data_IF_558699205979
#
_entry.id   IF_558699205979
#
_cell.length_a   1.000
_cell.length_b   1.000
_cell.length_c   1.000
_cell.angle_alpha   90.00
_cell.angle_beta   90.00
_cell.angle_gamma   90.00
#
_symmetry.space_group_name_H-M   'P 1'
#
loop_
_entity.id
_entity.type
_entity.pdbx_description
1 polymer ?
#
# COMPACT_ATOMS: atom_id res chain seq x y z
N UNK A 1 -3.69 16.84 -10.56
CA UNK A 1 -2.72 16.85 -10.82
C UNK A 1 -2.29 15.33 -11.74
N UNK A 2 -2.19 14.26 -10.67
CA UNK A 2 -2.12 12.91 -11.13
C UNK A 2 -3.07 12.41 -12.77
N UNK A 3 -4.65 13.05 -12.04
CA UNK A 3 -5.67 12.74 -13.50
C UNK A 3 -5.27 13.57 -15.12
N UNK A 4 -4.95 14.70 -14.34
CA UNK A 4 -4.42 15.61 -15.45
C UNK A 4 -3.20 15.07 -16.77
N UNK A 5 -2.50 14.21 -15.76
CA UNK A 5 -1.00 13.78 -16.70
C UNK A 5 -1.63 12.31 -17.03
N UNK A 6 -2.65 11.13 -16.72
CA UNK A 6 -3.46 10.40 -17.38
C UNK A 6 -3.97 11.05 -18.63
N UNK A 7 -4.68 12.21 -18.87
CA UNK A 7 -5.58 12.82 -19.70
C UNK A 7 -4.52 13.42 -21.00
N UNK A 8 -3.57 13.61 -20.62
CA UNK A 8 -2.51 14.28 -21.23
C UNK A 8 -2.02 13.26 -22.62
N UNK A 9 -1.72 11.84 -21.59
CA UNK A 9 -1.60 10.41 -22.66
C UNK A 9 -3.04 9.91 -23.32
N UNK A 10 -4.03 10.89 -23.37
CA UNK A 10 -5.34 10.40 -24.08
C UNK A 10 -5.77 11.47 -25.22
N UNK A 11 -5.16 13.08 -25.00
CA UNK A 11 -5.32 13.71 -25.75
C UNK A 11 -4.37 13.73 -27.19
N UNK A 12 -3.15 12.86 -27.09
CA UNK A 12 -2.44 12.99 -28.25
C UNK A 12 -2.93 12.05 -29.31
N UNK A 13 -3.65 10.90 -28.65
CA UNK A 13 -4.51 9.91 -29.48
C UNK A 13 -6.03 10.12 -29.69
N UNK A 14 -6.60 11.52 -30.54
CA UNK A 14 -7.74 10.91 -31.55
C UNK A 14 -8.43 12.36 -31.00
N UNK A 15 -9.47 12.75 -32.27
CA UNK A 15 -10.22 13.92 -31.86
C UNK A 15 -11.87 13.20 -32.28
N UNK A 16 -11.78 12.01 -32.17
CA UNK A 16 -12.92 11.35 -32.88
C UNK A 16 -13.75 10.69 -31.82
N UNK A 17 -14.34 10.55 -30.74
CA UNK A 17 -15.04 10.20 -29.93
C UNK A 17 -16.20 11.44 -29.40
N UNK A 18 -17.47 11.56 -30.45
CA UNK A 18 -18.46 11.97 -29.86
C UNK A 18 -19.41 10.81 -29.52
N UNK A 19 -19.69 10.91 -28.54
CA UNK A 19 -21.04 9.76 -28.20
C UNK A 19 -22.16 10.23 -27.56
N UNK A 20 -22.66 11.65 -27.79
CA UNK A 20 -23.62 12.21 -27.03
C UNK A 20 -25.00 12.46 -28.89
N UNK A 21 -24.64 11.79 -29.95
CA UNK A 21 -24.91 12.34 -30.86
C UNK A 21 -26.22 11.68 -31.54
N UNK A 22 -26.29 9.98 -30.59
CA UNK A 22 -27.23 9.55 -31.67
C UNK A 22 -27.96 8.38 -30.07
N UNK A 23 -28.39 8.61 -29.04
CA UNK A 23 -29.27 8.83 -27.90
C UNK A 23 -29.06 6.96 -27.58
N UNK A 24 -27.93 6.19 -28.06
CA UNK A 24 -27.58 4.98 -27.51
C UNK A 24 -26.10 4.57 -26.41
N UNK A 25 -26.30 6.21 -25.80
CA UNK A 25 -25.12 6.11 -24.69
C UNK A 25 -25.75 7.20 -24.14
N UNK A 26 -25.83 6.67 -22.03
CA UNK A 26 -26.44 7.67 -21.72
C UNK A 26 -25.91 9.05 -22.04
N UNK A 27 -26.60 9.95 -22.01
CA UNK A 27 -26.37 11.43 -22.81
C UNK A 27 -25.53 12.32 -21.37
N UNK A 28 -25.71 11.48 -20.20
CA UNK A 28 -25.11 12.38 -18.57
C UNK A 28 -24.20 12.20 -18.36
N UNK A 29 -23.91 10.92 -18.76
CA UNK A 29 -22.18 9.69 -18.81
C UNK A 29 -21.51 10.06 -20.16
N UNK A 30 -22.06 10.29 -21.07
CA UNK A 30 -21.71 11.35 -22.09
C UNK A 30 -20.58 12.64 -21.66
N UNK A 31 -21.45 13.51 -21.36
CA UNK A 31 -21.35 14.52 -20.71
C UNK A 31 -20.44 15.07 -19.76
N UNK A 32 -20.85 14.09 -18.60
CA UNK A 32 -19.52 13.80 -17.28
C UNK A 32 -18.53 13.71 -18.03
N UNK A 33 -18.45 12.49 -18.96
CA UNK A 33 -16.83 12.33 -19.27
C UNK A 33 -16.46 13.39 -20.28
N UNK A 34 -16.68 13.81 -21.12
CA UNK A 34 -16.70 15.28 -21.93
C UNK A 34 -16.39 16.24 -21.15
N UNK A 35 -17.05 16.79 -20.28
CA UNK A 35 -16.98 17.61 -19.30
C UNK A 35 -15.24 17.65 -18.32
N UNK A 36 -15.53 16.13 -18.37
CA UNK A 36 -14.13 16.00 -17.40
C UNK A 36 -12.84 16.51 -18.21
N UNK A 37 -13.19 15.54 -19.28
CA UNK A 37 -11.77 15.43 -20.48
C UNK A 37 -11.21 16.74 -21.14
N UNK A 38 -12.23 17.40 -21.49
CA UNK A 38 -12.58 18.66 -22.92
C UNK A 38 -12.45 20.11 -22.21
N UNK A 39 -13.13 20.14 -21.17
CA UNK A 39 -13.60 21.13 -19.99
C UNK A 39 -12.71 21.32 -19.07
N UNK A 40 -11.85 19.89 -18.26
CA UNK A 40 -11.42 20.72 -17.06
C UNK A 40 -12.55 21.04 -15.90
N UNK A 41 -13.54 20.12 -16.10
CA UNK A 41 -14.50 20.46 -14.84
C UNK A 41 -14.27 19.43 -14.25
N UNK A 42 -14.33 19.38 -12.40
CA UNK A 42 -14.21 18.02 -11.80
C UNK A 42 -15.54 17.50 -11.50
N UNK A 43 -15.95 16.84 -12.03
CA UNK A 43 -17.04 16.35 -12.58
C UNK A 43 -17.54 14.67 -11.72
N UNK A 44 -16.25 13.79 -11.64
CA UNK A 44 -16.08 13.02 -10.91
C UNK A 44 -15.39 13.11 -9.31
N UNK A 45 -15.91 12.35 -8.29
CA UNK A 45 -15.67 12.49 -7.11
C UNK A 45 -14.56 11.37 -6.51
N UNK A 46 -14.68 10.06 -7.58
CA UNK A 46 -13.56 9.09 -7.36
C UNK A 46 -13.53 8.34 -9.00
N UNK A 47 -12.39 7.87 -8.76
CA UNK A 47 -11.98 6.72 -9.75
C UNK A 47 -12.92 5.72 -10.09
N UNK A 48 -13.51 5.66 -9.21
CA UNK A 48 -14.53 4.73 -8.61
C UNK A 48 -15.91 4.67 -10.15
N UNK A 49 -16.07 6.16 -9.63
CA UNK A 49 -17.45 6.92 -10.56
C UNK A 49 -16.87 7.35 -12.10
N UNK A 50 -15.84 7.32 -12.08
CA UNK A 50 -15.52 7.28 -14.18
C UNK A 50 -15.59 6.16 -14.48
N UNK A 51 -14.97 5.11 -14.12
CA UNK A 51 -14.97 3.82 -14.25
C UNK A 51 -16.36 2.95 -14.38
N UNK A 52 -17.54 3.19 -13.80
CA UNK A 52 -18.30 3.34 -14.21
C UNK A 52 -19.36 3.67 -15.44
N UNK A 53 -18.75 5.26 -15.63
CA UNK A 53 -19.31 5.53 -17.03
C UNK A 53 -18.63 4.90 -18.27
N UNK A 54 -17.20 4.38 -17.69
CA UNK A 54 -16.62 4.22 -19.00
C UNK A 54 -17.08 2.64 -19.54
N UNK A 55 -17.53 1.86 -18.23
CA UNK A 55 -17.92 0.38 -18.62
C UNK A 55 -19.62 0.66 -19.38
N UNK A 56 -19.86 1.90 -18.91
CA UNK A 56 -21.07 1.59 -19.60
C UNK A 56 -21.21 2.31 -21.07
N UNK A 57 -20.05 2.92 -21.47
CA UNK A 57 -19.56 3.45 -22.34
C UNK A 57 -18.95 2.51 -23.96
N UNK A 58 -18.78 1.30 -22.66
CA UNK A 58 -17.73 -0.21 -23.33
C UNK A 58 -18.63 -1.08 -23.77
N UNK A 59 -20.21 -1.01 -23.16
CA UNK A 59 -21.30 -1.79 -23.11
C UNK A 59 -22.28 -1.39 -24.40
N UNK A 60 -22.24 -0.06 -24.26
CA UNK A 60 -22.69 0.54 -25.90
C UNK A 60 -21.99 0.63 -26.91
N UNK A 61 -20.19 0.64 -27.01
CA UNK A 61 -19.61 0.37 -28.23
C UNK A 61 -19.81 -1.07 -28.70
N UNK A 62 -19.84 -2.20 -27.68
CA UNK A 62 -20.18 -3.57 -27.64
C UNK A 62 -21.71 -3.68 -28.78
N UNK A 63 -22.60 -3.30 -28.23
CA UNK A 63 -24.43 -3.59 -28.49
C UNK A 63 -25.01 -2.97 -29.75
N UNK A 64 -24.22 -1.76 -30.10
CA UNK A 64 -24.98 -0.77 -30.53
C UNK A 64 -23.32 -0.28 -31.93
N UNK A 65 -22.01 -0.45 -31.70
CA UNK A 65 -21.03 0.09 -32.39
C UNK A 65 -20.07 -1.17 -32.76
N UNK A 66 -20.73 -2.60 -32.63
CA UNK A 66 -20.30 -3.97 -33.01
C UNK A 66 -18.36 -3.93 -32.36
N UNK A 67 -18.25 -3.14 -31.11
CA UNK A 67 -17.38 -3.33 -30.93
C UNK A 67 -16.02 -2.55 -31.38
N UNK A 68 -16.72 -1.24 -32.49
CA UNK A 68 -15.42 -0.49 -32.66
C UNK A 68 -14.99 0.01 -31.98
N UNK A 69 -13.40 0.05 -32.38
CA UNK A 69 -12.77 1.51 -30.90
C UNK A 69 -12.77 0.72 -29.28
N UNK A 70 -13.40 -0.58 -29.21
CA UNK A 70 -13.25 -1.23 -28.06
C UNK A 70 -11.59 -1.21 -27.45
N UNK A 71 -10.74 -1.34 -27.93
CA UNK A 71 -9.61 -2.03 -27.44
C UNK A 71 -9.05 -0.91 -27.01
N UNK A 72 -9.47 0.64 -27.48
CA UNK A 72 -8.53 1.73 -27.04
C UNK A 72 -9.49 2.31 -25.53
N UNK A 73 -10.87 2.08 -25.61
CA UNK A 73 -11.33 2.47 -24.38
C UNK A 73 -11.26 1.49 -23.68
N UNK A 74 -10.86 -0.24 -23.23
CA UNK A 74 -10.44 -1.18 -22.65
C UNK A 74 -8.63 -0.72 -22.22
N UNK A 75 -7.90 -0.18 -22.84
CA UNK A 75 -6.38 0.70 -22.80
C UNK A 75 -7.03 1.89 -21.49
N UNK A 76 -8.23 2.22 -21.88
CA UNK A 76 -7.87 3.65 -21.23
C UNK A 76 -8.75 3.60 -19.76
N UNK A 77 -9.28 2.45 -19.51
CA UNK A 77 -10.04 1.49 -18.79
C UNK A 77 -9.04 1.04 -17.34
N UNK A 78 -8.01 0.36 -18.28
CA UNK A 78 -6.97 -0.32 -17.82
C UNK A 78 -6.06 0.69 -17.17
N UNK A 79 -5.63 1.92 -17.72
CA UNK A 79 -4.78 3.63 -17.05
C UNK A 79 -5.74 3.35 -15.83
N UNK A 80 -7.20 3.71 -15.92
CA UNK A 80 -8.28 4.34 -14.78
C UNK A 80 -8.10 3.22 -13.61
N UNK A 81 -8.09 2.38 -13.73
CA UNK A 81 -7.61 1.06 -12.85
C UNK A 81 -6.43 1.00 -12.14
N UNK A 82 -5.60 1.14 -12.90
CA UNK A 82 -4.31 0.82 -12.10
C UNK A 82 -3.70 1.82 -11.55
N UNK A 83 -3.67 3.30 -12.02
CA UNK A 83 -3.35 4.65 -11.64
C UNK A 83 -4.70 5.73 -10.91
N UNK A 84 -5.72 5.50 -11.12
CA UNK A 84 -6.61 6.17 -10.06
C UNK A 84 -6.90 7.45 -10.85
N UNK A 85 -6.66 8.39 -9.67
CA UNK A 85 -6.80 9.60 -9.69
C UNK A 85 -5.59 10.87 -9.09
N UNK A 86 -4.74 9.60 -8.51
CA UNK A 86 -3.69 9.54 -7.75
C UNK A 86 -2.37 9.39 -8.22
N UNK A 87 -2.18 8.65 -9.79
CA UNK A 87 -1.46 8.69 -10.45
C UNK A 87 -0.23 7.66 -9.64
N UNK A 88 0.08 7.63 -8.72
CA UNK A 88 1.18 6.88 -7.93
C UNK A 88 0.74 6.71 -6.31
N UNK A 89 0.58 5.43 -5.48
CA UNK A 89 0.92 5.40 -4.00
C UNK A 89 1.68 6.15 -3.53
N UNK A 90 1.78 6.96 -2.29
CA UNK A 90 3.04 7.56 -1.81
C UNK A 90 3.05 6.86 -0.63
N UNK A 91 4.07 5.97 0.08
CA UNK A 91 4.46 5.79 0.96
C UNK A 91 4.88 6.75 2.20
N UNK A 92 4.36 7.06 3.64
CA UNK A 92 5.43 7.51 4.50
C UNK A 92 6.26 6.97 5.19
N UNK A 93 7.50 7.47 5.16
CA UNK A 93 8.67 6.35 6.44
C UNK A 93 9.20 7.19 7.16
N UNK A 94 9.22 7.01 8.39
CA UNK A 94 9.94 7.28 9.60
C UNK A 94 10.50 6.44 10.21
N UNK A 95 11.55 7.05 11.07
CA UNK A 95 12.18 5.90 11.85
C UNK A 95 11.42 5.80 13.40
N UNK A 96 11.36 4.41 14.13
CA UNK A 96 10.38 4.43 15.24
C UNK A 96 11.23 5.41 16.62
N UNK A 97 12.50 5.68 16.65
CA UNK A 97 13.17 6.35 17.78
C UNK A 97 12.41 7.65 17.62
N UNK A 98 12.09 8.43 16.33
CA UNK A 98 11.48 10.02 16.62
C UNK A 98 9.73 9.69 16.90
N UNK A 99 9.47 8.55 16.62
CA UNK A 99 8.28 8.19 17.50
C UNK A 99 8.25 8.52 19.09
N UNK A 100 9.09 7.41 19.40
CA UNK A 100 9.90 7.55 20.95
C UNK A 100 9.97 8.77 20.87
N UNK A 101 10.59 9.70 20.88
CA UNK A 101 10.72 11.05 21.12
C UNK A 101 9.75 12.23 20.74
N UNK A 102 8.41 12.10 20.03
CA UNK A 102 7.44 12.98 20.21
C UNK A 102 6.71 12.25 21.42
N UNK A 103 6.45 11.26 21.48
CA UNK A 103 5.45 10.60 22.73
C UNK A 103 6.29 11.06 24.08
N UNK A 104 7.34 11.24 24.24
CA UNK A 104 8.13 11.68 25.72
C UNK A 104 7.54 13.25 25.67
N UNK A 105 7.51 13.79 24.50
CA UNK A 105 7.10 15.13 24.37
C UNK A 105 5.61 15.29 24.82
N UNK A 106 4.95 14.47 24.04
CA UNK A 106 3.65 14.85 24.31
C UNK A 106 2.98 14.30 25.64
N UNK A 107 3.64 13.07 26.41
CA UNK A 107 3.57 13.15 27.95
C UNK A 107 3.73 14.55 28.58
N UNK A 108 5.29 14.71 28.71
CA UNK A 108 5.93 15.88 29.42
C UNK A 108 4.67 16.90 29.40
N UNK A 109 4.20 17.69 28.17
CA UNK A 109 3.29 18.27 28.06
C UNK A 109 1.93 18.14 28.86
N UNK A 110 1.48 17.22 28.56
CA UNK A 110 0.26 16.09 29.87
C UNK A 110 0.65 16.26 31.42
N UNK A 111 1.67 16.31 31.93
CA UNK A 111 2.02 16.09 32.98
C UNK A 111 2.57 14.19 33.02
N UNK A 112 2.31 13.45 32.11
CA UNK A 112 2.35 12.09 32.65
C UNK A 112 3.48 11.44 32.25
N UNK A 113 4.04 11.10 33.48
CA UNK A 113 5.36 10.02 33.44
C UNK A 113 5.17 9.21 32.88
N UNK A 114 6.18 8.55 32.25
CA UNK A 114 6.34 7.61 31.54
C UNK A 114 6.54 6.14 32.81
N UNK A 115 5.69 5.17 32.33
CA UNK A 115 5.67 4.04 33.10
C UNK A 115 7.18 3.13 32.66
N UNK A 116 7.09 2.18 33.31
CA UNK A 116 8.72 1.26 33.66
C UNK A 116 8.62 0.46 32.81
N UNK A 117 7.73 -0.20 32.42
CA UNK A 117 7.15 -1.34 31.42
C UNK A 117 6.89 -1.09 30.17
N UNK A 118 7.19 -2.12 28.83
CA UNK A 118 6.50 -1.44 27.68
C UNK A 118 4.81 -1.85 27.52
N UNK A 119 4.35 -2.92 28.57
CA UNK A 119 3.13 -3.14 28.78
C UNK A 119 2.21 -2.29 29.60
N UNK A 120 2.83 -1.70 30.24
CA UNK A 120 2.26 -0.06 30.76
C UNK A 120 2.38 0.67 30.12
N UNK A 121 3.84 1.46 29.44
CA UNK A 121 3.58 2.16 28.51
C UNK A 121 2.49 2.23 27.43
N UNK A 122 2.35 1.35 26.78
CA UNK A 122 1.62 0.43 25.78
C UNK A 122 -0.28 1.38 26.46
N UNK A 123 -0.35 0.79 27.85
CA UNK A 123 -1.68 1.13 28.23
C UNK A 123 -1.90 2.35 28.44
N UNK A 124 -0.69 3.01 29.30
CA UNK A 124 -0.93 4.37 29.05
C UNK A 124 -0.91 5.58 27.89
N UNK A 125 -0.12 5.27 26.48
CA UNK A 125 -0.14 5.55 25.51
C UNK A 125 -1.90 5.49 24.88
N UNK A 126 -2.15 4.12 24.93
CA UNK A 126 -4.00 4.13 25.07
C UNK A 126 -4.82 4.93 25.26
N UNK A 127 -4.58 5.15 26.36
CA UNK A 127 -5.30 6.17 26.96
C UNK A 127 -5.47 7.75 27.01
N UNK A 128 -4.38 7.90 25.77
CA UNK A 128 -3.89 9.41 25.54
C UNK A 128 -5.50 9.88 24.58
N UNK A 129 -6.70 10.52 24.74
CA UNK A 129 -7.45 10.80 24.15
C UNK A 129 -7.78 12.18 23.14
N UNK A 130 -6.23 12.91 23.52
CA UNK A 130 -6.15 14.00 22.50
C UNK A 130 -4.85 14.35 22.36
N UNK A 131 -4.64 15.12 21.44
CA UNK A 131 -3.17 15.65 21.25
C UNK A 131 -2.79 16.82 21.73
N UNK A 132 -2.21 17.35 22.28
CA UNK A 132 -1.67 19.03 22.27
C UNK A 132 -1.86 19.97 21.77
N UNK A 133 -1.89 21.49 21.84
CA UNK A 133 -1.94 22.26 20.91
C UNK A 133 -0.88 22.37 20.48
N UNK A 134 -0.64 22.89 18.69
CA UNK A 134 0.50 23.11 18.09
C UNK A 134 1.91 23.51 19.25
N UNK A 135 1.15 24.87 19.82
CA UNK A 135 1.88 25.48 20.53
C UNK A 135 2.47 25.63 21.88
N UNK A 136 2.30 24.46 22.11
CA UNK A 136 2.91 23.30 23.37
C UNK A 136 3.72 23.06 22.94
N UNK A 137 4.15 22.32 21.41
CA UNK A 137 5.23 21.60 21.25
C UNK A 137 6.50 22.33 21.21
N UNK A 138 7.87 21.91 21.67
CA UNK A 138 8.63 23.06 21.78
C UNK A 138 9.98 22.19 20.84
N UNK A 139 9.89 21.11 20.54
CA UNK A 139 10.55 20.42 19.12
C UNK A 139 9.66 21.22 18.05
N UNK A 140 10.71 21.55 17.21
CA UNK A 140 10.04 22.03 16.12
C UNK A 140 9.74 20.54 14.86
N UNK A 141 10.86 19.51 14.97
CA UNK A 141 10.36 18.31 14.25
C UNK A 141 9.48 17.52 14.89
N UNK A 142 9.13 17.16 16.11
CA UNK A 142 8.26 16.69 16.25
C UNK A 142 6.65 17.63 16.40
N UNK A 143 6.78 18.72 16.43
CA UNK A 143 5.23 19.42 15.61
C UNK A 143 5.14 19.20 13.87
N UNK A 144 6.09 19.24 12.87
CA UNK A 144 5.93 18.58 12.39
C UNK A 144 5.62 17.48 11.73
N UNK A 145 5.79 16.60 12.59
CA UNK A 145 5.63 14.99 12.68
C UNK A 145 3.74 14.89 13.00
N UNK A 146 3.38 15.30 13.79
CA UNK A 146 2.11 15.43 13.60
C UNK A 146 1.24 16.30 13.02
N UNK A 147 2.27 17.35 12.05
CA UNK A 147 1.43 18.19 11.20
C UNK A 147 1.24 16.94 10.14
N UNK A 148 2.50 16.27 9.55
CA UNK A 148 2.49 15.29 8.87
C UNK A 148 1.10 14.22 8.72
N UNK A 149 0.59 13.59 9.77
CA UNK A 149 -0.73 13.17 9.53
C UNK A 149 -1.76 13.79 9.48
N UNK A 150 -1.55 15.42 9.29
CA UNK A 150 -2.80 16.29 9.19
C UNK A 150 -2.39 16.13 7.58
N UNK A 151 -1.31 16.20 7.40
CA UNK A 151 -1.05 16.30 5.70
C UNK A 151 -1.90 14.81 4.67
N UNK A 152 -1.44 13.94 5.75
CA UNK A 152 -2.02 12.81 5.59
C UNK A 152 -3.65 13.14 4.86
N UNK A 153 -4.70 13.27 5.74
CA UNK A 153 -5.95 13.54 5.48
C UNK A 153 -5.99 14.50 4.24
N UNK A 154 -5.43 15.26 4.26
CA UNK A 154 -5.65 16.41 2.90
C UNK A 154 -5.65 16.00 1.47
N UNK A 155 -4.09 15.32 1.37
CA UNK A 155 -4.01 14.26 -0.07
C UNK A 155 -4.86 13.37 0.05
N UNK A 156 -5.32 12.69 1.16
CA UNK A 156 -6.36 11.51 1.15
C UNK A 156 -7.90 12.02 0.41
N UNK A 157 -8.14 13.16 0.60
CA UNK A 157 -9.41 14.31 0.19
C UNK A 157 -9.52 14.66 -0.73
N UNK A 158 -7.97 15.01 -1.50
CA UNK A 158 -8.18 15.63 -2.84
C UNK A 158 -7.64 14.21 -3.67
N UNK A 159 -7.25 13.34 -3.42
CA UNK A 159 -6.28 12.27 -4.66
C UNK A 159 -7.15 11.05 -3.95
N UNK A 160 -8.37 10.79 -2.99
CA UNK A 160 -8.52 9.62 -3.20
C UNK A 160 -7.62 8.66 -1.71
N UNK A 161 -8.00 8.03 -0.84
CA UNK A 161 -7.31 7.29 0.54
C UNK A 161 -5.48 6.47 -0.52
N UNK A 162 -6.16 5.88 -1.25
CA UNK A 162 -5.04 5.06 -2.28
C UNK A 162 -3.82 6.76 -2.69
N UNK A 163 -3.86 7.23 -2.44
CA UNK A 163 -2.92 8.60 -2.64
C UNK A 163 -1.70 8.43 -1.60
N UNK A 164 -2.13 8.30 -0.41
CA UNK A 164 -1.42 8.43 1.17
C UNK A 164 -1.90 7.39 2.23
N UNK A 165 -2.04 5.70 1.54
CA UNK A 165 -2.57 5.18 3.11
C UNK A 165 -1.03 4.40 3.67
N UNK A 166 -0.47 4.24 3.48
CA UNK A 166 0.70 3.16 4.25
C UNK A 166 1.49 4.13 5.09
N UNK A 167 1.95 4.07 6.08
CA UNK A 167 3.18 4.46 7.09
C UNK A 167 3.82 3.20 7.72
N UNK A 168 5.26 3.66 6.59
CA UNK A 168 6.31 2.83 7.00
C UNK A 168 7.11 2.73 8.34
N UNK A 169 7.33 2.25 9.41
CA UNK A 169 8.13 2.57 11.02
C UNK A 169 9.39 1.69 10.80
N UNK A 170 10.56 2.18 10.26
CA UNK A 170 12.01 1.26 9.91
C UNK A 170 12.24 1.46 11.83
N UNK A 171 13.26 0.89 11.63
CA UNK A 171 13.64 0.04 12.89
C UNK A 171 12.93 -0.04 14.00
N UNK A 172 12.03 -0.93 13.55
CA UNK A 172 10.68 -1.74 14.45
C UNK A 172 11.34 -2.88 15.05
N UNK A 173 10.77 -2.34 16.74
CA UNK A 173 11.94 -3.24 17.42
C UNK A 173 10.73 -4.34 18.60
N UNK A 174 9.54 -3.16 18.66
CA UNK A 174 8.89 -3.39 19.52
C UNK A 174 7.20 -3.42 18.76
N UNK A 175 6.24 -3.98 20.21
CA UNK A 175 4.85 -3.61 20.00
C UNK A 175 4.01 -2.04 19.94
N UNK A 176 5.34 -1.22 21.13
CA UNK A 176 5.12 -0.32 21.49
C UNK A 176 5.11 0.65 20.07
N UNK A 177 6.06 0.69 18.85
CA UNK A 177 6.56 1.31 18.42
C UNK A 177 5.42 1.45 17.10
N UNK A 178 4.88 0.41 16.93
CA UNK A 178 3.47 0.19 15.97
C UNK A 178 2.32 1.01 16.50
N UNK A 179 2.38 0.94 17.92
CA UNK A 179 1.12 1.31 18.42
C UNK A 179 0.93 2.91 18.49
N UNK A 180 2.47 3.38 19.07
CA UNK A 180 2.99 5.03 18.70
C UNK A 180 1.71 5.64 17.21
N UNK A 181 2.17 5.19 16.57
CA UNK A 181 1.63 5.24 14.81
C UNK A 181 0.45 5.09 15.15
N UNK A 182 0.07 3.89 15.64
CA UNK A 182 -1.57 3.88 15.51
C UNK A 182 -2.53 4.43 16.44
N UNK A 183 -2.00 5.03 17.74
CA UNK A 183 -2.73 6.07 18.42
C UNK A 183 -2.42 7.19 17.69
N UNK A 184 -1.36 7.87 17.31
CA UNK A 184 -1.52 9.27 16.93
C UNK A 184 -2.15 9.08 15.41
N UNK A 185 -1.92 8.21 14.69
CA UNK A 185 -3.58 8.37 13.22
C UNK A 185 -4.54 8.05 13.53
N UNK A 186 -4.69 7.33 14.48
CA UNK A 186 -6.27 7.08 15.77
C UNK A 186 -6.35 8.46 16.33
N UNK A 187 -5.84 9.65 16.59
CA UNK A 187 -6.24 10.64 17.35
C UNK A 187 -6.33 11.66 16.17
N UNK A 188 -5.33 11.63 15.30
CA UNK A 188 -6.01 12.73 14.06
C UNK A 188 -6.26 12.31 12.52
N UNK A 189 -6.76 11.30 12.03
CA UNK A 189 -7.03 10.59 11.05
C UNK A 189 -8.34 9.86 11.33
N UNK A 190 -8.50 9.12 12.44
CA UNK A 190 -9.37 8.23 12.92
C UNK A 190 -10.99 9.01 13.71
N UNK A 191 -10.29 10.16 14.05
CA UNK A 191 -11.39 10.96 14.78
C UNK A 191 -12.30 11.63 13.45
N UNK A 192 -11.65 11.73 12.07
CA UNK A 192 -12.32 12.64 11.11
C UNK A 192 -13.01 11.44 10.15
N UNK A 193 -13.14 10.06 10.46
CA UNK A 193 -13.39 8.96 9.34
C UNK A 193 -14.20 8.08 10.08
N UNK A 194 -15.07 7.43 9.58
CA UNK A 194 -15.72 6.30 10.15
C UNK A 194 -14.87 4.84 10.11
N UNK A 195 -13.82 4.88 9.44
CA UNK A 195 -12.36 4.01 9.77
C UNK A 195 -11.12 4.54 9.51
N UNK A 196 -10.01 4.38 9.97
CA UNK A 196 -8.99 4.68 10.47
C UNK A 196 -8.32 4.66 8.81
N UNK A 197 -8.11 5.85 8.20
CA UNK A 197 -7.34 5.03 6.76
C UNK A 197 -6.16 5.02 6.13
N UNK A 198 -5.67 4.38 7.06
CA UNK A 198 -4.01 4.23 7.20
C UNK A 198 -3.54 2.86 7.71
N UNK A 199 -2.77 2.09 6.98
CA UNK A 199 -1.93 1.00 7.48
C UNK A 199 -1.09 1.04 7.91
N UNK A 200 -0.40 0.73 8.86
CA UNK A 200 0.73 0.83 9.71
C UNK A 200 1.69 -0.41 9.34
N UNK A 201 3.02 -0.04 8.80
CA UNK A 201 3.88 -1.16 7.97
C UNK A 201 5.40 -0.92 8.73
N UNK A 202 5.73 -1.97 9.64
CA UNK A 202 6.52 -2.34 10.43
C UNK A 202 7.53 -2.39 9.47
N UNK A 203 8.74 -2.16 9.60
CA UNK A 203 9.79 -2.53 9.11
C UNK A 203 11.27 -3.50 9.78
N UNK A 204 11.19 -4.69 9.80
CA UNK A 204 11.87 -5.27 10.29
C UNK A 204 13.46 -5.33 9.56
N UNK A 205 14.99 -4.42 9.93
CA UNK A 205 15.90 -4.26 8.93
C UNK A 205 17.04 -5.22 9.57
N UNK A 206 17.22 -5.38 11.02
CA UNK A 206 18.09 -6.46 11.94
C UNK A 206 17.61 -7.58 11.88
N UNK A 207 18.98 -8.72 11.99
CA UNK A 207 18.89 -10.45 12.24
C UNK A 207 17.60 -10.18 13.35
N UNK A 208 18.35 -9.74 14.39
CA UNK A 208 17.32 -9.96 15.82
C UNK A 208 16.15 -9.29 15.49
N UNK A 209 15.52 -7.88 15.04
CA UNK A 209 14.49 -7.36 14.94
C UNK A 209 13.72 -8.66 13.72
N UNK A 210 14.16 -9.27 13.21
CA UNK A 210 12.96 -10.45 12.39
C UNK A 210 13.02 -11.50 13.02
N UNK A 211 14.22 -12.00 13.77
CA UNK A 211 13.76 -12.89 14.83
C UNK A 211 12.69 -12.78 16.03
N UNK A 212 12.07 -11.24 16.73
CA UNK A 212 11.57 -11.08 17.40
C UNK A 212 9.98 -10.48 16.94
N UNK A 213 10.17 -10.34 15.46
CA UNK A 213 8.97 -10.08 14.52
C UNK A 213 7.37 -10.64 14.78
N UNK A 214 7.56 -11.99 14.18
CA UNK A 214 6.69 -12.87 14.52
C UNK A 214 5.86 -12.88 16.26
N UNK A 215 6.46 -12.59 17.24
CA UNK A 215 6.14 -12.49 18.60
C UNK A 215 5.34 -10.95 18.93
N UNK A 216 6.14 -10.02 18.02
CA UNK A 216 5.72 -8.41 18.08
C UNK A 216 4.52 -8.72 17.71
N UNK A 217 4.21 -9.21 16.48
CA UNK A 217 3.20 -9.06 15.56
C UNK A 217 2.10 -9.61 16.16
N UNK A 218 2.39 -11.30 16.77
CA UNK A 218 1.32 -12.21 17.65
C UNK A 218 0.70 -11.47 18.61
N UNK A 219 0.83 -10.49 19.32
CA UNK A 219 0.99 -9.75 20.39
C UNK A 219 0.30 -8.85 19.70
N UNK A 220 0.48 -8.04 18.69
CA UNK A 220 -0.36 -7.01 18.21
C UNK A 220 -1.19 -7.35 17.92
N UNK A 221 -1.82 -8.17 16.97
CA UNK A 221 -2.91 -9.21 16.43
C UNK A 221 -3.59 -9.39 17.61
N UNK A 222 -3.66 -9.44 19.09
CA UNK A 222 -4.22 -10.14 19.88
C UNK A 222 -4.96 -8.86 20.82
N UNK A 223 -4.68 -7.62 20.57
CA UNK A 223 -5.14 -6.39 21.10
C UNK A 223 -6.44 -5.86 20.25
N UNK A 224 -7.23 -5.74 21.12
CA UNK A 224 -8.92 -5.47 20.30
C UNK A 224 -9.25 -4.03 19.61
N UNK A 225 -8.29 -3.37 19.99
CA UNK A 225 -8.30 -2.14 19.40
C UNK A 225 -7.63 -2.39 17.88
N UNK A 226 -6.26 -2.95 18.10
CA UNK A 226 -5.57 -2.96 16.79
C UNK A 226 -6.23 -4.24 15.85
N UNK A 227 -6.97 -5.38 16.64
CA UNK A 227 -7.71 -6.08 15.48
C UNK A 227 -8.33 -5.21 14.60
N UNK A 228 -9.60 -4.84 15.67
CA UNK A 228 -10.30 -3.95 15.24
C UNK A 228 -10.38 -2.80 14.17
N UNK A 229 -8.93 -2.27 14.15
CA UNK A 229 -8.70 -1.70 12.88
C UNK A 229 -8.36 -2.54 11.59
N UNK A 230 -7.27 -3.64 11.92
CA UNK A 230 -7.60 -4.68 10.61
C UNK A 230 -8.81 -5.61 10.45
N UNK A 231 -9.57 -5.73 11.11
CA UNK A 231 -11.19 -5.78 10.19
C UNK A 231 -11.27 -5.10 9.30
N UNK A 232 -11.67 -3.28 9.56
CA UNK A 232 -11.48 -2.43 8.59
C UNK A 232 -10.35 -3.05 7.39
N UNK A 233 -9.23 -3.23 7.41
CA UNK A 233 -8.31 -3.33 6.64
C UNK A 233 -8.35 -4.50 6.21
N UNK A 234 -9.18 -5.18 5.86
CA UNK A 234 -9.93 -6.63 5.69
C UNK A 234 -9.02 -7.99 5.60
N UNK A 235 -8.68 -7.58 7.41
CA UNK A 235 -7.58 -8.39 7.87
C UNK A 235 -6.64 -9.01 6.66
N UNK A 236 -5.73 -7.65 5.98
CA UNK A 236 -4.58 -7.78 6.01
C UNK A 236 -4.12 -6.55 6.75
N UNK A 237 -2.06 -6.92 6.79
CA UNK A 237 -1.15 -6.64 7.67
C UNK A 237 -0.19 -6.87 6.12
N UNK A 238 0.32 -5.78 6.02
CA UNK A 238 1.46 -5.43 5.07
C UNK A 238 2.62 -5.27 5.89
N UNK A 239 3.78 -6.41 5.90
CA UNK A 239 4.99 -5.79 6.61
C UNK A 239 6.14 -6.25 5.85
N UNK A 240 7.28 -4.94 6.10
CA UNK A 240 8.05 -4.77 5.44
C UNK A 240 9.17 -5.29 5.78
N UNK A 241 10.02 -5.84 4.87
CA UNK A 241 11.62 -6.92 5.48
C UNK A 241 12.66 -6.58 4.54
N UNK A 242 13.61 -6.00 5.21
CA UNK A 242 14.78 -5.51 4.48
C UNK A 242 16.38 -5.59 5.24
N UNK A 243 16.87 -5.40 4.70
CA UNK A 243 18.42 -5.14 5.84
C UNK A 243 19.17 -4.13 5.15
N UNK A 244 19.51 -3.08 6.05
CA UNK A 244 20.12 -1.54 6.53
C UNK A 244 21.32 -1.82 6.02
N UNK A 245 22.31 -2.70 6.07
CA UNK A 245 23.30 -3.17 4.66
C UNK A 245 23.96 -4.55 4.80
N UNK A 246 23.28 -5.31 4.23
CA UNK A 246 23.56 -6.95 4.59
C UNK A 246 24.50 -7.61 4.32
N UNK A 247 25.29 -6.86 4.45
CA UNK A 247 27.32 -6.91 4.27
C UNK A 247 27.53 -6.83 5.81
N UNK A 248 27.29 -5.91 7.14
CA UNK A 248 28.23 -5.76 8.37
C UNK A 248 27.27 -6.91 9.25
N UNK A 249 25.99 -7.10 9.17
CA UNK A 249 25.45 -7.91 10.52
C UNK A 249 25.40 -9.78 10.39
N UNK A 250 26.05 -10.45 9.52
CA UNK A 250 26.35 -11.64 9.55
C UNK A 250 26.10 -12.46 7.77
N UNK A 251 26.57 -11.43 7.05
CA UNK A 251 26.72 -11.67 5.33
C UNK A 251 25.24 -12.42 4.93
N UNK A 252 25.74 -12.44 3.40
CA UNK A 252 24.23 -12.34 2.67
C UNK A 252 23.67 -13.80 3.07
N UNK A 253 24.42 -14.98 3.16
CA UNK A 253 24.01 -16.34 3.13
C UNK A 253 22.85 -16.03 4.81
N UNK A 254 23.40 -15.86 5.99
CA UNK A 254 22.81 -15.71 7.15
C UNK A 254 21.17 -14.81 7.02
N UNK A 255 21.89 -13.38 6.50
CA UNK A 255 20.41 -12.61 5.88
C UNK A 255 19.59 -12.98 5.18
N UNK A 256 19.53 -13.75 4.34
CA UNK A 256 18.28 -14.44 3.24
C UNK A 256 18.20 -15.48 4.08
N UNK A 257 18.53 -16.27 4.67
CA UNK A 257 18.19 -17.16 5.45
C UNK A 257 16.77 -16.31 6.29
N UNK A 258 17.49 -16.05 7.19
CA UNK A 258 16.87 -14.72 8.13
C UNK A 258 14.99 -14.46 7.27
N UNK A 259 15.54 -13.94 6.81
CA UNK A 259 14.66 -12.95 5.51
C UNK A 259 13.21 -14.77 5.63
N UNK A 260 14.06 -15.72 4.86
CA UNK A 260 13.32 -16.66 4.75
C UNK A 260 12.38 -17.04 6.36
N UNK A 261 13.30 -17.37 6.96
CA UNK A 261 12.48 -17.84 8.57
C UNK A 261 11.68 -17.15 9.25
N UNK A 262 11.58 -15.76 8.77
CA UNK A 262 11.05 -14.07 9.56
C UNK A 262 9.66 -14.42 8.39
N UNK A 263 9.00 -14.56 7.04
CA UNK A 263 8.57 -14.98 6.08
C UNK A 263 7.68 -16.20 6.45
N UNK A 264 8.32 -17.55 7.39
CA UNK A 264 7.70 -18.32 7.40
C UNK A 264 6.96 -18.17 8.72
N UNK A 265 7.76 -17.81 9.46
CA UNK A 265 6.98 -17.79 11.16
C UNK A 265 6.03 -16.29 10.98
N UNK A 266 6.11 -15.65 10.31
CA UNK A 266 5.11 -14.52 10.35
C UNK A 266 3.55 -14.87 9.35
N UNK A 267 4.04 -15.48 8.03
CA UNK A 267 2.85 -16.39 7.52
C UNK A 267 2.17 -17.00 8.64
N UNK A 268 2.66 -18.02 9.30
CA UNK A 268 2.17 -18.82 10.61
C UNK A 268 1.38 -18.00 11.49
N UNK A 269 1.99 -17.39 11.97
CA UNK A 269 1.43 -16.45 13.28
C UNK A 269 0.05 -15.64 12.41
N UNK A 270 0.24 -15.57 11.28
CA UNK A 270 -0.90 -14.46 10.97
C UNK A 270 -2.05 -15.36 10.40
N UNK A 271 -2.02 -16.84 9.85
CA UNK A 271 -2.72 -17.18 9.55
C UNK A 271 -3.32 -17.94 10.63
N UNK A 272 -2.83 -17.97 11.86
CA UNK A 272 -3.85 -18.52 13.00
C UNK A 272 -4.40 -17.21 14.12
N UNK A 273 -4.48 -15.90 13.54
CA UNK A 273 -5.42 -14.94 13.95
C UNK A 273 -6.06 -14.58 12.71
N UNK A 274 -5.86 -15.50 11.55
CA UNK A 274 -7.37 -15.21 10.52
C UNK A 274 -6.68 -13.81 9.92
N UNK A 275 -5.89 -13.31 9.51
CA UNK A 275 -4.76 -11.82 8.96
C UNK A 275 -3.93 -12.66 8.08
N UNK A 276 -4.02 -11.97 6.58
CA UNK A 276 -3.11 -12.13 5.23
C UNK A 276 -1.86 -11.61 5.49
N UNK A 277 -1.27 -11.69 5.64
CA UNK A 277 0.12 -11.20 5.51
C UNK A 277 1.16 -11.04 4.41
N UNK A 278 1.13 -9.18 4.14
CA UNK A 278 1.52 -9.11 2.66
C UNK A 278 3.03 -8.81 2.65
N UNK A 279 4.00 -9.07 2.25
CA UNK A 279 5.36 -8.80 2.21
C UNK A 279 5.68 -7.75 1.40
N UNK A 280 6.64 -7.11 2.30
CA UNK A 280 6.94 -5.61 1.16
C UNK A 280 8.56 -5.69 1.13
N UNK A 281 9.19 -6.50 0.17
CA UNK A 281 10.21 -6.58 0.26
C UNK A 281 10.96 -5.05 -0.31
N UNK A 282 11.92 -4.52 1.18
CA UNK A 282 12.45 -3.53 0.71
C UNK A 282 13.78 -3.37 0.09
N UNK A 283 14.70 -2.41 -0.48
CA UNK A 283 15.37 -1.70 -0.60
C UNK A 283 16.76 -2.99 -0.87
N UNK A 284 16.54 -3.23 -2.51
CA UNK A 284 17.70 -4.26 -2.82
C UNK A 284 17.07 -5.60 -2.81
N UNK A 285 15.70 -5.67 -3.29
CA UNK A 285 15.15 -7.27 -3.33
C UNK A 285 16.07 -8.46 -3.74
N UNK A 286 15.87 -9.49 -3.65
CA UNK A 286 16.98 -10.73 -3.89
C UNK A 286 17.70 -10.65 -5.14
N UNK A 287 17.46 -10.29 -5.68
CA UNK A 287 18.70 -9.96 -7.29
C UNK A 287 19.64 -8.87 -7.03
N UNK A 288 18.91 -7.56 -6.42
CA UNK A 288 19.77 -6.53 -6.59
C UNK A 288 20.69 -6.82 -5.11
N UNK A 289 20.65 -7.55 -4.08
CA UNK A 289 21.38 -8.35 -3.24
C UNK A 289 22.54 -8.94 -3.31
N UNK A 290 22.74 -9.70 -5.33
CA UNK A 290 23.83 -10.10 -5.81
C UNK A 290 22.87 -11.86 -6.21
N UNK A 291 21.71 -11.51 -5.92
CA UNK A 291 21.08 -13.42 -5.47
C UNK A 291 19.90 -13.33 -6.86
N UNK A 292 20.21 -13.58 -7.98
CA UNK A 292 19.96 -13.95 -9.24
C UNK A 292 19.02 -13.17 -10.03
N UNK A 293 17.62 -13.97 -10.22
CA UNK A 293 16.47 -13.55 -11.52
C UNK A 293 15.05 -13.18 -10.27
N UNK A 294 14.58 -12.33 -9.98
CA UNK A 294 13.39 -11.65 -9.60
C UNK A 294 12.52 -12.82 -9.80
N UNK A 295 12.39 -13.25 -11.12
CA UNK A 295 11.28 -14.63 -11.20
C UNK A 295 11.19 -15.62 -10.40
N UNK A 296 12.39 -16.26 -10.03
CA UNK A 296 13.18 -17.26 -9.69
C UNK A 296 13.17 -17.08 -8.15
N UNK A 297 13.24 -15.87 -7.41
CA UNK A 297 13.29 -15.83 -6.00
C UNK A 297 11.63 -16.00 -5.65
N UNK A 298 10.78 -14.91 -6.34
CA UNK A 298 9.57 -14.77 -5.96
C UNK A 298 8.80 -16.39 -6.50
N UNK A 299 8.67 -17.15 -7.52
CA UNK A 299 8.60 -18.51 -8.08
C UNK A 299 9.50 -19.49 -6.91
N UNK A 300 10.22 -19.22 -6.14
CA UNK A 300 10.88 -19.99 -5.23
C UNK A 300 10.46 -20.43 -3.75
N UNK A 301 9.59 -19.23 -3.76
CA UNK A 301 8.46 -18.99 -2.45
C UNK A 301 7.88 -20.40 -2.16
N UNK A 302 7.45 -21.36 -1.25
CA UNK A 302 7.03 -22.04 -1.05
C UNK A 302 5.64 -21.87 -0.26
N UNK A 303 5.08 -22.83 -0.30
CA UNK A 303 3.34 -22.78 0.62
C UNK A 303 3.48 -22.16 2.18
N UNK A 304 4.57 -22.38 2.65
CA UNK A 304 5.08 -21.88 3.96
C UNK A 304 5.16 -20.51 4.11
N UNK A 305 4.92 -19.70 2.92
CA UNK A 305 4.96 -18.41 2.80
C UNK A 305 3.86 -17.52 1.95
N UNK A 306 3.27 -16.67 2.86
CA UNK A 306 2.20 -16.06 2.19
C UNK A 306 3.03 -15.07 0.52
N UNK A 307 1.56 -14.93 0.05
CA UNK A 307 2.29 -14.87 -1.61
C UNK A 307 1.31 -14.56 -2.66
N UNK A 308 -0.25 -14.00 -1.69
CA UNK A 308 -1.00 -13.16 -2.54
C UNK A 308 -0.59 -12.19 -3.35
N UNK A 309 0.41 -11.27 -2.58
CA UNK A 309 0.76 -10.23 -3.50
C UNK A 309 2.30 -9.71 -3.09
N UNK A 310 2.72 -9.27 -4.42
CA UNK A 310 4.45 -9.02 -4.18
C UNK A 310 4.22 -7.89 -4.38
N UNK A 311 4.82 -7.31 -2.83
CA UNK A 311 5.31 -5.68 -3.08
C UNK A 311 6.68 -5.73 -2.75
N UNK A 312 7.73 -5.05 -3.99
CA UNK A 312 9.06 -4.81 -4.00
C UNK A 312 9.31 -3.29 -4.19
N UNK A 313 10.40 -2.64 -3.53
CA UNK A 313 11.19 -1.81 -3.66
C UNK A 313 12.14 -2.08 -5.08
N UNK A 314 11.35 -1.05 -6.06
CA UNK A 314 12.81 -0.88 -7.43
C UNK A 314 13.49 0.08 -6.92
N UNK A 315 14.88 0.19 -6.53
CA UNK A 315 15.70 0.91 -6.51
C UNK A 315 16.03 2.02 -7.87
N UNK A 316 15.87 3.38 -7.84
CA UNK A 316 16.06 3.97 -8.67
C UNK A 316 17.05 3.92 -9.91
N UNK A 317 18.29 3.77 -8.99
CA UNK A 317 19.53 3.38 -9.57
C UNK A 317 18.85 2.66 -11.02
N UNK A 318 18.02 1.46 -10.82
CA UNK A 318 18.22 0.21 -11.97
C UNK A 318 16.16 1.09 -12.92
N UNK A 319 15.83 1.93 -12.15
CA UNK A 319 14.42 2.26 -13.22
C UNK A 319 14.78 2.64 -14.48
N UNK A 320 15.41 2.87 -15.18
CA UNK A 320 16.02 3.81 -16.26
C UNK A 320 16.88 2.22 -17.18
N UNK A 321 17.33 1.50 -16.19
CA UNK A 321 17.59 0.22 -16.84
C UNK A 321 16.37 -0.91 -17.75
N UNK A 322 15.70 -1.08 -16.38
CA UNK A 322 14.70 -1.83 -16.03
C UNK A 322 13.13 -1.87 -17.20
N UNK A 323 13.07 -0.29 -17.04
CA UNK A 323 11.55 0.32 -17.41
C UNK A 323 11.56 1.22 -18.27
N UNK A 324 13.01 2.05 -18.39
CA UNK A 324 12.61 3.09 -19.07
C UNK A 324 12.81 2.81 -20.78
N UNK A 325 12.65 1.64 -21.47
CA UNK A 325 12.39 1.96 -22.65
C UNK A 325 11.33 0.40 -22.84
N UNK A 326 10.13 0.64 -23.75
CA UNK A 326 8.74 -0.62 -23.38
C UNK A 326 9.15 -1.83 -23.41
N UNK A 327 10.57 -2.19 -24.31
CA UNK A 327 10.79 -3.87 -23.81
C UNK A 327 10.93 -4.52 -22.62
N UNK A 328 12.21 -3.63 -22.68
CA UNK A 328 12.85 -4.21 -20.73
C UNK A 328 11.59 -3.66 -19.88
N UNK A 329 11.06 -2.72 -20.18
CA UNK A 329 9.60 -2.80 -19.14
C UNK A 329 8.50 -4.01 -19.31
N UNK A 330 7.88 -4.22 -20.15
CA UNK A 330 7.45 -5.71 -20.51
C UNK A 330 7.94 -6.77 -20.33
N UNK A 331 9.19 -7.01 -20.24
CA UNK A 331 10.01 -8.11 -19.81
C UNK A 331 10.01 -8.24 -18.33
N UNK A 332 10.37 -6.82 -17.41
CA UNK A 332 10.42 -6.80 -16.57
C UNK A 332 8.83 -7.29 -15.61
N UNK A 333 7.93 -6.56 -16.01
CA UNK A 333 6.16 -6.97 -15.67
C UNK A 333 5.83 -8.45 -15.76
N UNK A 334 6.51 -8.83 -17.00
CA UNK A 334 5.84 -10.78 -17.87
C UNK A 334 6.83 -11.40 -16.19
N UNK A 335 7.98 -11.36 -15.77
CA UNK A 335 8.90 -11.89 -15.13
C UNK A 335 7.85 -11.46 -13.27
N UNK A 336 7.44 -10.57 -12.90
CA UNK A 336 6.78 -10.64 -11.69
C UNK A 336 5.59 -11.43 -11.90
N UNK A 337 4.84 -10.75 -12.94
CA UNK A 337 3.70 -11.71 -12.74
C UNK A 337 3.72 -12.75 -13.19
N UNK A 338 4.45 -13.35 -14.02
CA UNK A 338 4.93 -15.22 -13.84
C UNK A 338 5.37 -15.87 -12.87
N UNK A 339 5.81 -15.22 -12.29
CA UNK A 339 6.31 -15.47 -10.78
C UNK A 339 5.18 -16.31 -9.60
N UNK A 340 4.57 -14.80 -9.47
CA UNK A 340 3.07 -14.60 -8.91
C UNK A 340 2.18 -15.83 -9.39
N UNK A 341 1.94 -15.95 -10.77
CA UNK A 341 0.93 -17.00 -11.15
C UNK A 341 1.61 -18.30 -11.41
N UNK A 342 3.01 -18.78 -11.23
CA UNK A 342 3.20 -20.33 -10.85
C UNK A 342 3.15 -20.52 -9.27
N UNK A 343 3.18 -19.59 -8.49
CA UNK A 343 2.60 -19.81 -6.96
C UNK A 343 1.64 -20.33 -6.72
N UNK A 344 0.69 -19.30 -7.46
CA UNK A 344 -1.00 -19.42 -6.91
C UNK A 344 -1.24 -20.91 -7.81
N UNK A 345 -0.63 -21.27 -8.98
CA UNK A 345 -1.39 -22.41 -9.80
C UNK A 345 -0.90 -23.56 -8.77
N UNK A 346 0.30 -23.39 -7.97
CA UNK A 346 1.25 -24.86 -7.50
C UNK A 346 0.46 -24.93 -5.99
N UNK A 347 -0.04 -23.87 -5.49
CA UNK A 347 -0.46 -23.96 -4.20
C UNK A 347 -1.99 -24.19 -4.07
N UNK A 348 -3.05 -23.95 -5.14
CA UNK A 348 -3.97 -24.50 -4.84
C UNK A 348 -4.42 -25.84 -5.06
N UNK A 349 -4.69 -26.62 -3.82
CA UNK A 349 -5.11 -27.74 -4.17
C UNK A 349 -5.54 -28.06 -5.18
N UNK A 350 -5.38 -29.12 -5.80
CA UNK A 350 -6.40 -30.12 -6.82
C UNK A 350 -7.57 -30.21 -6.06
N UNK A 351 -8.05 -29.89 -6.36
CA UNK A 351 -9.72 -29.66 -5.88
C UNK A 351 -10.44 -29.21 -7.62
N UNK A 352 -11.02 -30.47 -8.33
CA UNK A 352 -11.62 -30.71 -9.00
C UNK A 352 -12.78 -29.66 -9.63
N UNK A 353 -12.28 -29.71 -10.92
CA UNK A 353 -13.49 -29.31 -12.16
C UNK A 353 -14.49 -28.70 -11.67
N UNK A 354 -14.87 -27.24 -11.78
CA UNK A 354 -15.58 -26.77 -12.64
C UNK A 354 -15.20 -25.30 -13.15
N UNK A 355 -15.05 -25.24 -14.41
CA UNK A 355 -15.05 -24.28 -15.92
C UNK A 355 -15.35 -22.32 -14.83
N UNK A 356 -14.91 -21.55 -14.92
CA UNK A 356 -14.95 -20.69 -16.18
C UNK A 356 -16.61 -19.68 -16.03
N UNK A 357 -16.29 -18.77 -15.22
CA UNK A 357 -17.28 -17.80 -15.59
C UNK A 357 -16.25 -16.50 -14.96
N UNK A 358 -16.13 -15.76 -16.49
CA UNK A 358 -15.46 -14.59 -15.96
C UNK A 358 -17.23 -13.44 -16.33
N UNK A 359 -16.78 -12.66 -15.07
CA UNK A 359 -18.14 -12.01 -15.09
C UNK A 359 -17.08 -10.81 -15.07
#
# INVERSE_FOLDING_TARGET
>A
MGFTLLLQGFEENQTEIDFSARGEFDSESGERIFATLFENQQVYASSAEILTDLLEARQALIMHHKGLFVELLDQFILKVKIFGFHFAYMDIRQDSRKHDDLWEEIFKIKGIVPEETEDAQIEQLMKVQNLPDHKDYQDPFNLEMVQTFEVIDQIQGSNGEDALNRYIISNCQSAKHLLEVFQLAKLTLGSKHEQMPLDIVPLFETIDDLRAAPEIMERLYQLPVYKAHLVNRKNKQTVMLGFSDGTKDGGYLKANWSILRAKEELTKVSRVNGIEVVFFDGRGGPPARGGGNMHNFYASLGDQVENSEIQVTIQGQTISANYGKQASCTYNFEQLLSAGWRIISTVMPKKTSQMCSVR
#
